data_IF_249668186576
#
_entry.id   IF_249668186576
#
_cell.length_a   1.000
_cell.length_b   1.000
_cell.length_c   1.000
_cell.angle_alpha   90.00
_cell.angle_beta   90.00
_cell.angle_gamma   90.00
#
_symmetry.space_group_name_H-M   'P 1'
#
loop_
_entity.id
_entity.type
_entity.pdbx_description
1 polymer ?
#
# COMPACT_ATOMS: atom_id res chain seq x y z
N UNK A 1 12.06 -12.30 4.25
CA UNK A 1 11.87 -12.75 3.23
C UNK A 1 10.55 -11.85 2.55
N UNK A 2 10.31 -10.90 2.63
CA UNK A 2 9.30 -9.58 2.57
C UNK A 2 8.52 -9.83 0.78
N UNK A 3 7.39 -9.71 0.92
CA UNK A 3 6.56 -9.36 -0.49
C UNK A 3 6.81 -8.26 -1.24
N UNK A 4 7.16 -8.58 -2.04
CA UNK A 4 7.40 -7.16 -3.14
C UNK A 4 6.19 -7.03 -3.93
N UNK A 5 5.82 -5.78 -3.91
CA UNK A 5 4.00 -5.26 -4.02
C UNK A 5 4.27 -4.95 -6.01
N UNK A 6 4.03 -6.12 -6.49
CA UNK A 6 3.33 -6.08 -7.94
C UNK A 6 2.14 -5.76 -8.21
N UNK A 7 1.62 -5.15 -9.49
CA UNK A 7 0.36 -5.63 -10.02
C UNK A 7 -0.47 -6.38 -9.45
N UNK A 8 -0.02 -7.06 -9.76
CA UNK A 8 -0.77 -9.20 -8.97
C UNK A 8 -1.01 -9.22 -7.96
N UNK A 9 -0.22 -8.94 -7.05
CA UNK A 9 -0.10 -8.56 -5.78
C UNK A 9 -1.20 -8.00 -5.31
N UNK A 10 -0.90 -6.32 -5.73
CA UNK A 10 -1.87 -5.44 -5.47
C UNK A 10 -3.77 -6.12 -5.53
N UNK A 11 -3.80 -6.22 -7.04
CA UNK A 11 -4.78 -6.92 -7.39
C UNK A 11 -5.42 -8.31 -6.50
N UNK A 12 -5.23 -8.98 -5.60
CA UNK A 12 -5.22 -10.09 -5.05
C UNK A 12 -5.29 -9.79 -3.88
N UNK A 13 -4.64 -8.88 -2.89
CA UNK A 13 -5.01 -7.91 -2.09
C UNK A 13 -5.85 -7.28 -1.92
N UNK A 14 -6.61 -6.61 -3.37
CA UNK A 14 -7.80 -5.90 -3.41
C UNK A 14 -8.72 -6.65 -3.00
N UNK A 15 -9.16 -7.43 -3.87
CA UNK A 15 -9.93 -8.96 -3.80
C UNK A 15 -10.28 -9.33 -2.65
N UNK A 16 -8.87 -9.67 -1.24
CA UNK A 16 -8.72 -10.21 -0.58
C UNK A 16 -9.47 -9.34 0.87
N UNK A 17 -9.15 -7.98 1.08
CA UNK A 17 -9.27 -7.43 1.81
C UNK A 17 -10.25 -6.71 1.79
N UNK A 18 -10.75 -6.34 0.54
CA UNK A 18 -12.71 -5.47 -0.13
C UNK A 18 -11.98 -4.33 0.45
N UNK A 19 -10.66 -3.58 -0.06
CA UNK A 19 -10.99 -2.29 0.67
C UNK A 19 -10.29 -1.65 -1.28
N UNK A 20 -11.31 -0.65 -1.54
CA UNK A 20 -11.64 -0.21 -2.52
C UNK A 20 -10.53 0.70 -2.83
N UNK A 21 -10.04 1.15 -2.06
CA UNK A 21 -8.92 2.36 -2.12
C UNK A 21 -7.20 1.90 -1.30
N UNK A 22 -6.40 1.74 -2.72
CA UNK A 22 -5.37 1.25 -1.79
C UNK A 22 -4.52 1.87 -2.64
N UNK A 23 -3.42 2.47 -1.44
CA UNK A 23 -2.44 3.58 -2.22
C UNK A 23 -0.97 2.54 -1.91
N UNK A 24 -0.15 3.16 -2.64
CA UNK A 24 1.42 2.36 -2.62
C UNK A 24 2.29 3.51 -2.17
N UNK A 25 2.63 3.66 -1.06
CA UNK A 25 3.63 4.71 -0.91
C UNK A 25 5.59 4.39 -0.82
N UNK A 26 5.99 4.95 -1.87
CA UNK A 26 7.36 4.94 -1.74
C UNK A 26 8.16 5.54 -1.29
N UNK A 27 9.68 5.48 -0.64
CA UNK A 27 10.13 6.19 -0.38
C UNK A 27 10.35 7.54 -0.87
N UNK A 28 10.92 8.61 -0.33
CA UNK A 28 10.36 9.70 -1.18
C UNK A 28 9.07 10.45 -1.41
N UNK A 29 8.41 9.78 -1.66
CA UNK A 29 6.49 10.32 -2.16
C UNK A 29 6.39 11.34 -1.28
N UNK A 30 5.74 12.64 -1.86
CA UNK A 30 5.53 13.60 -0.92
C UNK A 30 3.93 12.94 -1.42
N UNK A 31 3.58 12.90 -0.10
CA UNK A 31 1.86 12.77 0.66
C UNK A 31 1.18 14.22 1.12
N UNK A 32 0.04 14.18 1.34
CA UNK A 32 -0.79 14.76 1.84
C UNK A 32 -1.19 14.05 3.26
N UNK A 33 -0.97 14.51 4.38
CA UNK A 33 -1.51 14.15 5.96
C UNK A 33 -3.19 13.90 6.11
N UNK A 34 -3.86 13.92 5.02
CA UNK A 34 -5.23 14.13 5.00
C UNK A 34 -5.49 12.42 5.03
N UNK A 35 -6.16 12.53 6.55
CA UNK A 35 -6.69 11.15 7.27
C UNK A 35 -7.90 10.72 6.52
N UNK A 36 -7.95 9.33 5.81
CA UNK A 36 -8.94 8.79 4.90
C UNK A 36 -9.30 7.12 6.07
N UNK A 37 -9.67 6.51 6.25
CA UNK A 37 -10.49 5.91 7.03
C UNK A 37 -10.43 4.90 5.92
N UNK A 38 -10.94 5.07 4.92
CA UNK A 38 -11.76 4.15 4.27
C UNK A 38 -10.14 3.90 2.89
N UNK A 39 -8.89 4.52 3.11
CA UNK A 39 -7.70 3.99 2.46
C UNK A 39 -6.71 3.24 3.18
N UNK A 40 -6.08 2.08 2.59
CA UNK A 40 -5.00 1.35 2.92
C UNK A 40 -3.62 2.04 2.31
N UNK A 41 -3.27 2.16 2.78
CA UNK A 41 -1.84 2.33 2.37
C UNK A 41 -0.86 1.07 2.51
N UNK A 42 0.10 1.50 1.37
CA UNK A 42 1.00 -0.05 1.13
C UNK A 42 2.18 0.56 1.45
N UNK A 43 2.90 0.40 2.24
CA UNK A 43 4.60 1.43 2.56
C UNK A 43 5.52 0.39 2.04
N UNK A 44 6.43 0.70 1.00
CA UNK A 44 7.06 0.08 0.46
C UNK A 44 8.69 0.62 0.46
N UNK A 45 9.46 -0.15 0.92
CA UNK A 45 11.33 0.21 0.46
C UNK A 45 11.30 0.11 -0.70
N UNK A 46 12.81 0.61 -1.34
CA UNK A 46 12.96 1.42 -2.40
C UNK A 46 13.40 -0.24 -3.76
N UNK A 47 12.48 -0.91 -2.90
CA UNK A 47 12.74 -2.29 -4.08
C UNK A 47 11.36 -2.71 -4.03
N UNK A 48 10.74 -2.03 -3.56
CA UNK A 48 9.37 -2.46 -3.83
C UNK A 48 8.83 -3.35 -2.67
N UNK A 49 9.55 -3.70 -1.65
CA UNK A 49 9.06 -4.85 -0.88
C UNK A 49 8.38 -4.15 0.42
N UNK A 50 6.95 -4.61 0.86
CA UNK A 50 5.88 -4.48 1.56
C UNK A 50 6.77 -4.49 3.03
N UNK A 51 6.62 -2.58 3.79
CA UNK A 51 7.58 -2.63 5.10
C UNK A 51 6.40 -2.69 5.83
N UNK A 52 5.65 -1.83 5.53
CA UNK A 52 4.09 -1.50 6.43
C UNK A 52 2.72 -1.59 5.53
N UNK A 53 1.53 -2.17 6.57
CA UNK A 53 0.54 -1.67 5.73
C UNK A 53 -0.24 -0.85 6.91
N UNK A 54 -0.91 0.19 6.39
CA UNK A 54 -2.08 0.90 7.63
C UNK A 54 -3.41 1.85 6.90
N UNK A 55 -4.49 1.27 7.92
CA UNK A 55 -5.25 2.83 7.07
C UNK A 55 -5.34 3.83 7.31
N UNK A 56 -5.97 4.59 6.46
CA UNK A 56 -5.72 6.70 7.03
C UNK A 56 -5.60 7.30 5.42
#
# INVERSE_FOLDING_TARGET
>A
MGLVVTPQARTELQKSIRHDRMRIVRPGAVITQDVRPDRLNLIVDDSGRLVAARCG
#
